data_IF_007033336059
#
_entry.id   IF_007033336059
#
_cell.length_a   1.000
_cell.length_b   1.000
_cell.length_c   1.000
_cell.angle_alpha   90.00
_cell.angle_beta   90.00
_cell.angle_gamma   90.00
#
_symmetry.space_group_name_H-M   'P 1'
#
loop_
_entity.id
_entity.type
_entity.pdbx_description
1 polymer ?
#
# COMPACT_ATOMS: atom_id res chain seq x y z
N UNK A 1 -11.89 12.16 10.60
CA UNK A 1 -12.35 11.31 9.65
C UNK A 1 -12.46 11.76 8.10
N UNK A 2 -11.50 10.90 7.08
CA UNK A 2 -11.15 11.14 6.22
C UNK A 2 -11.99 11.24 4.93
N UNK A 3 -12.31 11.78 3.94
CA UNK A 3 -13.56 12.64 2.95
C UNK A 3 -12.68 12.51 1.40
N UNK A 4 -13.39 11.63 0.59
CA UNK A 4 -12.82 11.93 -1.17
C UNK A 4 -13.88 12.24 -1.79
N UNK A 5 -13.99 12.92 -2.67
CA UNK A 5 -15.02 13.17 -4.03
C UNK A 5 -14.71 13.01 -5.16
N UNK A 6 -14.97 12.27 -5.31
CA UNK A 6 -17.05 11.69 -5.39
C UNK A 6 -16.99 9.83 -5.24
N UNK A 7 -17.57 9.41 -4.97
CA UNK A 7 -18.05 8.02 -4.99
C UNK A 7 -18.06 7.64 -6.44
N UNK A 8 -19.22 8.22 -7.38
CA UNK A 8 -19.63 7.59 -8.76
C UNK A 8 -19.93 9.33 -9.62
N UNK A 9 -19.61 8.93 -10.77
CA UNK A 9 -20.68 9.33 -11.86
C UNK A 9 -22.18 9.50 -12.16
N UNK A 10 -22.73 10.30 -12.49
CA UNK A 10 -24.29 10.47 -12.45
C UNK A 10 -24.66 10.78 -14.10
N UNK A 11 -23.62 11.22 -14.76
CA UNK A 11 -23.17 11.44 -16.50
C UNK A 11 -21.89 11.22 -16.80
N UNK A 12 -22.06 10.80 -18.32
CA UNK A 12 -20.79 10.29 -18.93
C UNK A 12 -19.73 11.31 -19.06
N UNK A 13 -18.90 11.47 -18.28
CA UNK A 13 -17.78 12.49 -18.26
C UNK A 13 -16.23 12.27 -17.53
N UNK A 14 -15.56 13.33 -17.86
CA UNK A 14 -14.24 13.12 -17.02
C UNK A 14 -14.56 13.38 -16.04
N UNK A 15 -13.87 13.11 -14.53
CA UNK A 15 -14.30 13.80 -13.55
C UNK A 15 -13.10 12.77 -12.76
N UNK A 16 -13.04 13.55 -11.49
CA UNK A 16 -12.31 12.87 -9.98
C UNK A 16 -13.51 11.77 -9.09
N UNK A 17 -14.31 11.57 -9.78
CA UNK A 17 -15.07 10.15 -9.32
C UNK A 17 -14.60 8.84 -9.12
N UNK A 18 -14.64 7.98 -7.83
CA UNK A 18 -13.99 6.92 -8.02
C UNK A 18 -14.52 5.66 -8.53
N UNK A 19 -15.75 5.49 -9.08
CA UNK A 19 -16.89 5.22 -10.50
C UNK A 19 -16.99 6.05 -11.55
N UNK A 20 -16.92 5.02 -12.55
CA UNK A 20 -17.96 6.04 -13.63
C UNK A 20 -18.86 5.55 -13.75
N UNK A 21 -19.81 6.53 -15.05
CA UNK A 21 -21.19 6.51 -15.22
C UNK A 21 -21.08 4.81 -15.41
N UNK A 22 -20.75 4.12 -15.52
CA UNK A 22 -20.63 3.08 -16.45
C UNK A 22 -20.91 1.86 -15.15
N UNK A 23 -20.24 2.19 -14.17
CA UNK A 23 -19.83 1.63 -13.18
C UNK A 23 -18.75 0.82 -12.71
N UNK A 24 -17.40 1.21 -13.92
CA UNK A 24 -15.91 0.53 -14.05
C UNK A 24 -15.57 1.08 -12.82
N UNK A 25 -14.72 0.43 -12.13
CA UNK A 25 -13.39 1.32 -11.16
C UNK A 25 -12.86 2.26 -11.99
N UNK A 26 -12.73 3.10 -11.33
CA UNK A 26 -10.87 4.11 -12.06
C UNK A 26 -10.40 3.64 -10.85
N UNK A 27 -9.16 4.32 -10.98
CA UNK A 27 -7.46 3.61 -9.89
C UNK A 27 -7.70 4.39 -8.79
N UNK A 28 -8.88 5.54 -8.56
CA UNK A 28 -8.86 6.12 -7.10
C UNK A 28 -9.38 4.94 -6.26
N UNK A 29 -10.87 4.29 -6.89
CA UNK A 29 -11.27 3.42 -6.39
C UNK A 29 -10.90 1.85 -5.55
N UNK A 30 -9.65 1.57 -6.30
CA UNK A 30 -9.10 0.41 -6.05
C UNK A 30 -8.19 1.14 -4.93
N UNK A 31 -7.01 2.54 -4.98
CA UNK A 31 -6.49 3.13 -3.68
C UNK A 31 -7.53 3.44 -2.50
N UNK A 32 -8.76 3.46 -2.55
CA UNK A 32 -9.55 3.83 -2.06
C UNK A 32 -9.87 2.55 -0.78
N UNK A 33 -10.07 1.34 -1.74
CA UNK A 33 -10.59 0.55 -0.72
C UNK A 33 -8.92 0.10 0.30
N UNK A 34 -7.62 0.25 -0.58
CA UNK A 34 -6.81 0.25 0.66
C UNK A 34 -6.37 1.19 1.52
N UNK A 35 -6.85 2.38 1.44
CA UNK A 35 -6.41 3.33 2.46
C UNK A 35 -7.98 3.41 3.36
N UNK A 36 -9.14 2.86 3.04
CA UNK A 36 -10.22 2.59 3.77
C UNK A 36 -10.33 1.22 4.27
N UNK A 37 -9.11 0.56 4.41
CA UNK A 37 -8.98 -0.79 4.74
C UNK A 37 -9.21 -0.69 6.35
N UNK A 38 -9.76 -2.17 7.22
CA UNK A 38 -10.16 -1.57 8.85
C UNK A 38 -8.73 -1.58 9.44
N UNK A 39 -7.49 -2.11 9.22
CA UNK A 39 -6.13 -1.67 9.61
C UNK A 39 -5.31 -1.29 8.29
N UNK A 40 -4.54 0.13 8.88
CA UNK A 40 -3.73 0.60 7.88
C UNK A 40 -2.21 0.67 8.52
N UNK A 41 -1.13 0.38 7.64
CA UNK A 41 0.61 0.83 8.07
C UNK A 41 0.34 1.86 7.07
N UNK A 42 1.11 3.13 7.36
CA UNK A 42 1.18 3.99 6.52
C UNK A 42 2.85 4.69 6.98
N UNK A 43 3.68 5.51 6.05
CA UNK A 43 5.35 6.12 6.35
C UNK A 43 4.44 7.63 5.96
N UNK A 44 4.75 8.58 7.15
CA UNK A 44 4.57 10.02 6.97
C UNK A 44 5.64 10.57 7.35
N UNK A 45 6.39 11.70 6.25
CA UNK A 45 7.27 12.56 6.33
C UNK A 45 7.47 13.39 7.89
N UNK A 46 7.55 13.40 8.85
CA UNK A 46 7.54 14.87 9.78
C UNK A 46 8.38 16.18 9.20
N UNK A 47 8.45 17.37 9.62
CA UNK A 47 8.77 18.31 9.39
C UNK A 47 10.52 18.53 9.42
N UNK A 48 10.93 17.56 10.46
CA UNK A 48 12.16 17.37 11.05
C UNK A 48 13.41 15.88 10.21
N UNK A 49 12.38 15.25 8.92
CA UNK A 49 13.00 14.97 8.23
C UNK A 49 13.43 13.20 9.09
N UNK A 50 12.25 12.89 9.59
CA UNK A 50 12.10 11.46 10.24
C UNK A 50 10.61 11.00 9.59
N UNK A 51 10.77 9.91 9.43
CA UNK A 51 9.88 8.65 8.57
C UNK A 51 9.22 8.37 9.75
N UNK A 52 7.62 8.68 9.66
CA UNK A 52 6.84 8.12 10.66
C UNK A 52 6.02 6.75 10.73
N UNK A 53 6.25 5.93 11.08
CA UNK A 53 5.75 4.70 10.55
C UNK A 53 5.13 4.33 11.65
N UNK A 54 3.61 4.65 10.99
CA UNK A 54 2.27 4.45 12.20
C UNK A 54 1.26 3.48 11.32
N UNK A 55 0.66 2.93 12.71
CA UNK A 55 -0.89 1.93 12.11
C UNK A 55 -2.04 2.81 12.93
N UNK A 56 -2.85 2.37 12.15
CA UNK A 56 -4.39 2.54 12.37
C UNK A 56 -4.96 1.49 12.39
N UNK A 57 -6.11 1.15 13.33
CA UNK A 57 -7.49 -0.09 13.03
C UNK A 57 -8.61 0.78 13.67
N UNK A 58 -9.66 1.04 12.88
CA UNK A 58 -11.16 1.18 13.16
C UNK A 58 -11.64 -0.50 13.76
N UNK A 59 -10.92 -1.23 14.07
CA UNK A 59 -11.36 -2.38 14.74
C UNK A 59 -11.56 -2.34 16.16
N UNK A 60 -13.24 -2.76 17.00
CA UNK A 60 -12.94 -2.28 17.79
C UNK A 60 -12.74 -3.24 19.00
N UNK A 61 -12.24 -3.79 18.66
CA UNK A 61 -11.24 -4.89 19.96
C UNK A 61 -9.75 -4.52 19.65
N UNK A 62 -9.12 -4.81 20.94
CA UNK A 62 -7.23 -4.67 20.72
C UNK A 62 -6.29 -5.85 19.54
N UNK A 63 -5.57 -5.55 18.95
CA UNK A 63 -5.00 -5.87 18.00
C UNK A 63 -3.88 -6.24 18.33
N UNK A 64 -2.84 -7.05 17.87
CA UNK A 64 -1.34 -7.66 18.45
C UNK A 64 -0.87 -8.56 17.09
N UNK A 65 -0.11 -7.84 16.61
CA UNK A 65 0.72 -8.90 15.98
C UNK A 65 2.63 -8.03 15.68
N UNK A 66 2.68 -7.55 14.49
CA UNK A 66 3.80 -7.17 13.78
C UNK A 66 3.57 -6.38 12.34
N UNK A 67 4.79 -5.42 12.33
CA UNK A 67 4.83 -4.69 10.81
C UNK A 67 6.52 -4.80 10.37
N UNK A 68 6.29 -5.62 9.32
CA UNK A 68 7.43 -5.31 8.87
C UNK A 68 7.91 -3.98 7.65
N UNK A 69 9.10 -3.36 8.19
CA UNK A 69 9.08 -2.34 6.89
C UNK A 69 10.49 -2.81 6.29
N UNK A 70 10.36 -3.18 4.85
CA UNK A 70 11.46 -3.00 3.89
C UNK A 70 11.94 -1.48 3.15
N UNK A 71 13.05 -1.07 3.43
CA UNK A 71 13.70 -0.25 2.06
C UNK A 71 14.24 -0.90 0.85
N UNK A 72 13.93 -1.11 -0.03
CA UNK A 72 14.03 -1.81 -1.52
C UNK A 72 14.63 -0.64 -2.74
N UNK A 73 15.77 -1.21 -3.26
CA UNK A 73 15.87 -0.24 -4.84
C UNK A 73 14.36 -0.81 -5.43
N UNK A 74 14.62 -0.52 -6.66
CA UNK A 74 13.71 -0.62 -7.65
C UNK A 74 14.51 -1.83 -9.01
N UNK A 75 15.41 -2.67 -8.43
CA UNK A 75 15.66 -4.07 -8.85
C UNK A 75 14.90 -5.12 -8.08
N UNK A 76 14.08 -4.82 -7.04
CA UNK A 76 13.30 -5.51 -6.20
C UNK A 76 15.03 -5.98 -4.69
N UNK A 77 15.94 -5.28 -4.68
CA UNK A 77 17.15 -5.97 -3.75
C UNK A 77 16.53 -5.56 -2.55
N UNK A 78 16.63 -6.52 -1.08
CA UNK A 78 16.38 -5.27 -0.08
C UNK A 78 17.35 -4.91 0.55
N UNK A 79 17.43 -3.68 0.78
CA UNK A 79 18.54 -2.85 1.20
C UNK A 79 18.46 -3.22 3.13
N UNK A 80 17.60 -2.71 3.51
CA UNK A 80 17.45 -2.57 4.60
C UNK A 80 15.96 -3.32 5.19
N UNK A 81 16.16 -4.29 6.90
CA UNK A 81 14.91 -4.68 7.19
C UNK A 81 14.93 -4.36 8.62
N UNK A 82 13.48 -3.59 9.04
CA UNK A 82 13.12 -3.72 10.28
C UNK A 82 11.91 -4.51 10.67
N UNK A 83 11.76 -5.01 11.86
CA UNK A 83 10.56 -5.56 11.95
C UNK A 83 10.46 -4.87 13.67
N UNK A 84 9.23 -4.83 13.69
CA UNK A 84 8.48 -3.72 15.07
C UNK A 84 7.04 -4.71 15.73
N UNK A 85 7.02 -5.02 16.43
CA UNK A 85 6.06 -5.75 17.24
C UNK A 85 4.97 -4.38 17.65
N UNK A 86 3.39 -4.91 17.31
CA UNK A 86 2.44 -3.53 17.26
C UNK A 86 1.62 -4.49 18.24
N UNK A 87 1.26 -3.57 19.12
CA UNK A 87 -0.16 -4.23 19.88
C UNK A 87 -1.41 -1.98 20.09
N UNK A 88 -2.00 -2.92 19.62
CA UNK A 88 -3.19 -1.71 19.40
C UNK A 88 -4.39 -1.82 20.37
N UNK A 89 -4.98 -1.01 20.62
CA UNK A 89 -6.19 -1.32 21.66
C UNK A 89 -7.42 -1.01 20.58
N UNK A 90 -8.71 -1.46 21.08
CA UNK A 90 -9.84 -0.92 19.81
C UNK A 90 -9.49 0.92 18.98
N UNK A 91 -9.71 0.23 18.19
CA UNK A 91 -10.18 1.41 17.66
C UNK A 91 -8.77 3.06 17.87
N UNK A 92 -7.49 2.63 17.92
CA UNK A 92 -6.42 3.50 17.59
C UNK A 92 -5.50 3.60 16.53
N UNK A 93 -4.90 4.56 17.20
CA UNK A 93 -3.51 4.82 16.18
C UNK A 93 -2.72 5.42 16.49
N UNK A 94 -1.34 4.30 16.10
CA UNK A 94 0.10 4.72 16.68
C UNK A 94 1.24 4.96 15.83
N UNK A 95 1.78 5.69 16.33
CA UNK A 95 3.24 5.84 15.66
C UNK A 95 3.79 4.79 16.36
N UNK A 96 5.05 3.81 15.47
CA UNK A 96 5.06 2.17 16.00
C UNK A 96 6.71 2.97 15.80
N UNK A 97 7.56 3.65 15.24
CA UNK A 97 9.13 4.10 14.88
C UNK A 97 8.85 5.22 14.28
N UNK A 98 10.07 6.40 14.39
CA UNK A 98 10.71 7.35 13.93
C UNK A 98 11.90 6.72 13.54
N UNK A 99 11.99 7.08 12.12
CA UNK A 99 13.49 7.00 11.84
C UNK A 99 13.61 7.99 10.94
N UNK A 100 15.28 8.33 11.13
CA UNK A 100 15.64 9.16 10.13
C UNK A 100 15.44 9.12 8.44
N UNK A 101 15.38 9.36 7.64
CA UNK A 101 15.35 9.69 6.67
C UNK A 101 16.49 9.54 5.69
N UNK A 102 17.31 10.34 6.06
CA UNK A 102 18.98 10.34 5.47
C UNK A 102 19.32 8.79 6.13
N UNK A 103 19.25 8.53 7.00
CA UNK A 103 20.02 6.74 6.90
C UNK A 103 19.42 5.95 6.34
N UNK A 104 18.21 5.89 5.90
CA UNK A 104 16.65 4.91 5.30
C UNK A 104 16.98 5.38 3.67
N UNK A 105 17.16 6.57 3.30
CA UNK A 105 17.56 6.91 1.47
C UNK A 105 18.72 7.83 1.02
N UNK A 106 19.90 7.16 1.64
CA UNK A 106 20.69 8.27 1.12
C UNK A 106 20.18 8.96 -0.52
N UNK A 107 19.67 7.98 -1.37
CA UNK A 107 19.38 8.56 -2.98
C UNK A 107 17.53 8.24 -3.28
N UNK A 108 17.04 8.84 -2.06
CA UNK A 108 15.95 8.84 -2.47
C UNK A 108 15.01 8.31 -3.85
N UNK A 109 15.46 8.96 -4.99
CA UNK A 109 15.15 8.47 -6.26
C UNK A 109 15.70 7.01 -6.93
N UNK A 110 16.32 6.46 -5.96
CA UNK A 110 16.59 4.95 -6.37
C UNK A 110 15.96 3.82 -5.33
N UNK A 111 14.96 4.09 -4.12
CA UNK A 111 14.95 3.35 -3.09
C UNK A 111 13.39 3.51 -2.95
N UNK A 112 12.64 3.02 -2.68
CA UNK A 112 11.31 2.79 -1.61
C UNK A 112 11.08 2.17 -0.44
N UNK A 113 9.77 2.75 0.16
CA UNK A 113 9.94 1.52 1.35
C UNK A 113 8.95 0.65 1.25
N UNK A 114 8.60 -0.33 1.62
CA UNK A 114 7.58 -1.35 1.42
C UNK A 114 6.97 -1.90 2.96
N UNK A 115 5.77 -1.85 3.00
CA UNK A 115 5.52 -2.14 4.63
C UNK A 115 4.50 -3.26 4.45
N UNK A 116 4.82 -4.14 5.30
CA UNK A 116 3.93 -5.54 5.84
C UNK A 116 3.48 -5.70 6.94
N UNK A 117 2.10 -5.26 7.46
CA UNK A 117 1.31 -5.41 8.62
C UNK A 117 0.54 -6.47 8.81
N UNK A 118 0.66 -7.26 10.36
CA UNK A 118 0.01 -8.52 10.49
C UNK A 118 -0.42 -8.48 11.37
N UNK A 119 -1.83 -8.46 11.99
CA UNK A 119 -2.46 -8.36 13.34
C UNK A 119 -3.43 -9.62 13.42
N UNK A 120 -3.93 -9.57 14.77
CA UNK A 120 -4.62 -10.86 15.02
C UNK A 120 -5.69 -9.95 16.36
N UNK A 121 -7.08 -10.18 16.71
CA UNK A 121 -7.57 -10.44 17.62
C UNK A 121 -7.91 -11.67 18.11
N UNK A 122 -6.87 -12.67 17.90
CA UNK A 122 -6.82 -13.63 18.45
C UNK A 122 -7.57 -15.05 17.47
N UNK A 123 -8.54 -14.18 16.77
CA UNK A 123 -9.57 -15.12 15.70
C UNK A 123 -9.67 -15.00 14.51
N UNK A 124 -9.47 -13.56 14.06
CA UNK A 124 -9.11 -13.04 12.63
C UNK A 124 -8.15 -12.44 12.82
N UNK A 125 -7.54 -12.75 11.47
CA UNK A 125 -6.20 -12.01 11.25
C UNK A 125 -6.44 -10.83 9.60
N UNK A 126 -5.54 -10.12 10.32
CA UNK A 126 -5.98 -8.46 9.17
C UNK A 126 -4.28 -8.39 8.82
N UNK A 127 -4.41 -8.14 7.42
CA UNK A 127 -2.83 -8.00 6.58
C UNK A 127 -3.32 -6.74 5.63
N UNK A 128 -2.40 -5.67 5.93
CA UNK A 128 -2.11 -4.58 5.05
C UNK A 128 -0.96 -4.29 4.76
N UNK A 129 -0.68 -4.18 3.14
CA UNK A 129 0.82 -3.64 2.45
C UNK A 129 0.58 -2.57 1.94
N UNK A 130 1.74 -1.68 2.12
CA UNK A 130 1.84 -0.14 1.95
C UNK A 130 3.22 0.01 1.37
N UNK A 131 3.15 0.70 0.11
CA UNK A 131 4.61 1.38 -0.11
C UNK A 131 4.63 2.75 -0.17
N UNK A 132 5.86 3.58 -0.08
CA UNK A 132 6.37 4.83 0.05
C UNK A 132 7.52 5.18 -0.42
N UNK A 133 7.42 6.28 -1.28
CA UNK A 133 8.66 6.30 -1.95
C UNK A 133 9.03 7.78 -1.23
N UNK A 134 10.14 8.36 -1.68
CA UNK A 134 11.40 8.70 -1.24
C UNK A 134 11.26 10.47 -1.61
N UNK A 135 10.56 10.26 -2.65
CA UNK A 135 10.13 11.69 -3.77
C UNK A 135 9.30 10.95 -4.66
N UNK A 136 8.80 12.11 -5.45
CA UNK A 136 7.48 11.97 -6.50
C UNK A 136 7.85 11.22 -7.55
N UNK A 137 6.73 9.90 -7.64
CA UNK A 137 7.21 8.97 -8.68
C UNK A 137 7.89 9.54 -10.29
N UNK A 138 7.45 10.46 -10.95
CA UNK A 138 8.16 11.28 -12.06
C UNK A 138 9.98 11.12 -11.79
N UNK A 139 10.31 11.01 -10.31
CA UNK A 139 11.85 11.12 -10.33
C UNK A 139 12.60 9.84 -9.77
N UNK A 140 11.50 8.73 -9.86
CA UNK A 140 12.37 7.46 -9.08
C UNK A 140 13.05 7.44 -10.15
N UNK A 141 13.70 6.43 -10.44
CA UNK A 141 14.64 5.77 -11.26
C UNK A 141 14.12 4.19 -11.38
N UNK A 142 12.47 4.17 -11.96
CA UNK A 142 12.13 3.17 -12.16
C UNK A 142 12.32 2.32 -13.14
N UNK A 143 12.10 0.88 -13.15
CA UNK A 143 12.81 0.10 -14.41
C UNK A 143 11.71 -0.35 -15.19
N UNK A 144 12.03 -0.96 -16.15
CA UNK A 144 10.87 -1.61 -16.80
C UNK A 144 10.45 -2.90 -16.38
N UNK A 145 9.11 -3.37 -15.62
CA UNK A 145 8.93 -3.94 -14.76
C UNK A 145 8.77 -5.25 -15.78
N UNK A 146 8.57 -5.82 -16.90
CA UNK A 146 8.71 -6.70 -18.15
C UNK A 146 7.24 -7.93 -17.70
N UNK A 147 6.16 -7.43 -17.08
CA UNK A 147 5.64 -8.03 -16.84
C UNK A 147 4.19 -9.14 -17.90
N UNK A 148 4.49 -10.26 -17.17
CA UNK A 148 4.24 -11.47 -17.70
C UNK A 148 3.16 -11.89 -17.06
N UNK A 149 1.84 -12.26 -17.83
CA UNK A 149 1.03 -12.99 -17.46
C UNK A 149 0.34 -13.97 -17.43
N UNK A 150 -0.34 -15.58 -16.76
CA UNK A 150 -0.82 -16.77 -17.18
C UNK A 150 -2.16 -16.54 -16.62
N UNK A 151 -3.35 -16.70 -17.27
CA UNK A 151 -4.41 -17.19 -17.09
C UNK A 151 -5.71 -18.41 -17.23
N UNK A 152 -5.80 -18.67 -16.00
CA UNK A 152 -6.34 -20.19 -16.10
C UNK A 152 -7.31 -19.84 -15.38
N UNK A 153 -8.36 -21.23 -15.85
CA UNK A 153 -9.58 -21.28 -15.43
C UNK A 153 -9.82 -22.32 -14.25
N UNK A 154 -9.63 -23.03 -13.11
CA UNK A 154 -9.86 -23.40 -12.09
C UNK A 154 -11.18 -23.76 -11.73
N UNK A 155 -11.91 -24.87 -11.80
CA UNK A 155 -13.09 -24.60 -11.62
C UNK A 155 -14.17 -23.48 -11.80
N UNK A 156 -14.97 -22.72 -11.05
CA UNK A 156 -15.71 -21.49 -11.57
C UNK A 156 -14.75 -20.63 -11.10
N UNK A 157 -13.59 -20.31 -11.09
CA UNK A 157 -13.17 -19.19 -10.78
C UNK A 157 -11.76 -18.92 -12.00
N UNK A 158 -11.38 -17.63 -12.21
CA UNK A 158 -10.41 -17.58 -13.00
C UNK A 158 -8.77 -16.89 -12.59
N UNK A 159 -8.22 -17.73 -12.43
CA UNK A 159 -7.04 -17.31 -12.00
C UNK A 159 -6.02 -16.60 -12.74
N UNK A 160 -5.91 -15.15 -12.46
CA UNK A 160 -4.77 -14.66 -13.43
C UNK A 160 -3.53 -14.78 -12.17
N UNK A 161 -2.30 -14.92 -12.70
CA UNK A 161 -0.95 -14.65 -12.07
C UNK A 161 -0.51 -13.94 -12.96
N UNK A 162 0.55 -13.04 -12.13
CA UNK A 162 1.31 -12.14 -12.42
C UNK A 162 2.86 -12.21 -12.05
N UNK A 163 3.90 -12.13 -13.13
CA UNK A 163 5.18 -11.97 -12.80
C UNK A 163 5.87 -11.02 -13.56
N UNK A 164 6.72 -10.32 -12.83
CA UNK A 164 7.42 -9.38 -13.30
C UNK A 164 8.99 -9.56 -13.09
N UNK A 165 10.14 -8.88 -13.48
CA UNK A 165 11.40 -9.24 -13.45
C UNK A 165 11.76 -8.20 -12.46
N UNK A 166 10.87 -7.31 -12.57
CA UNK A 166 11.68 -5.67 -11.03
C UNK A 166 9.87 -5.89 -10.73
N UNK A 167 10.44 -4.51 -9.48
CA UNK A 167 8.68 -4.28 -8.45
C UNK A 167 7.80 -3.43 -9.48
N UNK A 168 6.57 -3.63 -9.85
CA UNK A 168 5.52 -3.24 -10.41
C UNK A 168 4.41 -2.41 -9.28
N UNK A 169 4.48 -1.32 -10.30
CA UNK A 169 3.55 -0.47 -9.41
C UNK A 169 2.54 0.06 -9.64
N UNK A 170 1.15 -0.17 -9.32
CA UNK A 170 0.06 0.47 -9.40
C UNK A 170 -0.23 -0.45 -10.91
N UNK A 171 -0.22 -1.83 -10.75
CA UNK A 171 -0.50 -2.91 -12.01
C UNK A 171 -1.98 -2.98 -11.51
N UNK A 172 -2.85 -2.93 -12.82
CA UNK A 172 -4.25 -2.58 -12.87
C UNK A 172 -4.53 -4.19 -13.91
N UNK A 173 -5.41 -4.82 -13.91
CA UNK A 173 -5.55 -5.81 -14.97
C UNK A 173 -6.97 -5.96 -15.10
N UNK A 174 -7.52 -6.24 -16.26
CA UNK A 174 -8.89 -5.98 -16.92
C UNK A 174 -9.08 -7.49 -17.75
N UNK A 175 -10.41 -7.67 -17.71
CA UNK A 175 -10.81 -8.68 -18.64
C UNK A 175 -11.93 -8.00 -19.63
N UNK A 176 -11.68 -8.24 -20.60
CA UNK A 176 -12.40 -7.85 -21.92
C UNK A 176 -13.00 -8.72 -22.69
#
# INVERSE_FOLDING_TARGET
GALYWQLNDNWPVASWSGIDYYGNWKQLHYHAKRFFAPVIAVCVPDKEKHLEVSVSSDVPRPLSGSLVLRIMDFSGTILKRFEFPVNLKAQEAATVRKLDIAELAEKPDEVFAYLELKLTDGTTEYTHYNDFFFTEYKHCNLREAGIRHVLERKEELWHLTLESDFPAFFVFAELK
#
